data_IF_703263298186
#
_entry.id   IF_703263298186
#
_cell.length_a   1.000
_cell.length_b   1.000
_cell.length_c   1.000
_cell.angle_alpha   90.00
_cell.angle_beta   90.00
_cell.angle_gamma   90.00
#
_symmetry.space_group_name_H-M   'P 1'
#
loop_
_entity.id
_entity.type
_entity.pdbx_description
1 polymer ?
#
# COMPACT_ATOMS: atom_id res chain seq x y z
N UNK A 1 21.23 -34.03 -40.56
CA UNK A 1 22.77 -33.59 -41.29
C UNK A 1 22.12 -34.86 -42.92
N UNK A 2 22.21 -36.19 -42.73
CA UNK A 2 21.03 -36.81 -43.44
C UNK A 2 20.32 -36.56 -44.57
N UNK A 3 19.46 -35.59 -44.13
CA UNK A 3 18.44 -35.28 -45.28
C UNK A 3 18.88 -33.87 -45.91
N UNK A 4 19.86 -32.53 -45.66
CA UNK A 4 20.69 -32.06 -46.28
C UNK A 4 21.50 -32.73 -47.74
N UNK A 5 22.20 -33.59 -47.19
CA UNK A 5 23.01 -34.85 -48.15
C UNK A 5 22.26 -35.05 -48.74
N UNK A 6 20.98 -35.80 -48.92
CA UNK A 6 20.04 -36.45 -49.31
C UNK A 6 19.67 -35.16 -50.69
N UNK A 7 19.46 -34.11 -50.14
CA UNK A 7 18.51 -32.75 -51.14
C UNK A 7 19.55 -32.22 -51.77
N UNK A 8 21.26 -32.21 -51.28
CA UNK A 8 22.30 -32.16 -52.23
C UNK A 8 22.57 -32.90 -53.71
N UNK A 9 22.37 -34.34 -52.84
CA UNK A 9 22.62 -35.12 -54.12
C UNK A 9 21.56 -35.30 -55.39
N UNK A 10 20.20 -34.90 -55.06
CA UNK A 10 18.92 -34.58 -55.61
C UNK A 10 19.04 -33.56 -56.44
N UNK A 11 19.51 -32.77 -55.81
CA UNK A 11 19.54 -31.29 -56.76
C UNK A 11 21.11 -31.35 -58.05
N UNK A 12 21.71 -32.15 -57.82
CA UNK A 12 22.66 -32.64 -58.53
C UNK A 12 22.39 -33.27 -59.84
N UNK A 13 21.66 -34.10 -59.14
CA UNK A 13 21.29 -34.98 -60.30
C UNK A 13 19.91 -34.49 -61.39
N UNK A 14 18.78 -33.97 -60.94
CA UNK A 14 18.46 -33.11 -61.66
C UNK A 14 18.83 -32.40 -62.01
N UNK A 15 20.33 -31.36 -61.58
CA UNK A 15 20.78 -30.10 -62.24
C UNK A 15 21.44 -30.86 -63.44
N UNK A 16 22.17 -32.39 -63.91
CA UNK A 16 22.74 -33.11 -64.57
C UNK A 16 21.43 -33.75 -66.02
N UNK A 17 20.18 -33.56 -65.32
CA UNK A 17 19.07 -34.01 -66.16
C UNK A 17 18.73 -33.21 -67.11
N UNK A 18 18.43 -31.78 -66.40
CA UNK A 18 18.16 -30.73 -67.19
C UNK A 18 19.12 -30.06 -68.17
N UNK A 19 20.39 -30.18 -68.01
CA UNK A 19 21.48 -30.03 -68.88
C UNK A 19 21.58 -31.04 -70.38
N UNK A 20 21.33 -32.02 -69.94
CA UNK A 20 21.43 -33.60 -70.70
C UNK A 20 20.43 -33.03 -71.59
N UNK A 21 19.08 -33.19 -71.15
CA UNK A 21 17.81 -32.89 -72.14
C UNK A 21 18.14 -31.52 -72.79
N UNK A 22 18.64 -30.24 -72.56
CA UNK A 22 18.82 -29.31 -73.19
C UNK A 22 19.62 -28.99 -74.24
N UNK A 23 20.72 -30.08 -74.07
CA UNK A 23 21.84 -30.35 -75.18
C UNK A 23 21.06 -31.59 -76.39
N UNK A 24 20.40 -32.02 -75.68
CA UNK A 24 19.66 -33.42 -76.63
C UNK A 24 18.37 -32.86 -77.54
N UNK A 25 17.96 -31.60 -77.16
CA UNK A 25 17.02 -30.89 -77.93
C UNK A 25 17.52 -30.32 -79.09
N UNK A 26 18.81 -29.27 -78.36
CA UNK A 26 19.78 -28.41 -79.76
C UNK A 26 19.70 -29.11 -80.17
N UNK A 27 20.76 -30.96 -80.18
CA UNK A 27 21.58 -31.32 -81.28
C UNK A 27 20.46 -31.93 -82.43
N UNK A 28 19.12 -32.00 -82.22
CA UNK A 28 18.02 -32.52 -82.99
C UNK A 28 17.62 -31.28 -83.69
N UNK A 29 17.91 -30.50 -83.51
CA UNK A 29 17.16 -29.03 -83.96
C UNK A 29 16.00 -28.90 -83.89
N UNK A 30 15.05 -29.19 -82.46
CA UNK A 30 13.93 -28.92 -82.99
C UNK A 30 13.51 -27.68 -82.88
N UNK A 31 12.07 -27.66 -83.38
CA UNK A 31 11.70 -26.39 -83.57
C UNK A 31 10.24 -26.39 -82.93
N UNK A 32 10.20 -25.96 -81.86
CA UNK A 32 8.31 -25.67 -81.24
C UNK A 32 8.23 -24.32 -81.11
N UNK A 33 6.99 -24.09 -81.69
CA UNK A 33 5.86 -23.40 -82.20
C UNK A 33 6.48 -21.92 -83.34
N UNK A 34 7.46 -23.31 -84.20
CA UNK A 34 8.24 -22.06 -85.70
C UNK A 34 9.57 -21.20 -85.13
N UNK A 35 9.68 -21.43 -83.51
CA UNK A 35 10.77 -20.80 -83.01
C UNK A 35 12.63 -21.43 -83.80
N UNK A 36 13.56 -20.54 -83.92
CA UNK A 36 14.75 -21.05 -84.48
C UNK A 36 15.11 -21.97 -83.49
N UNK A 37 16.19 -22.78 -83.94
CA UNK A 37 16.20 -24.37 -82.94
C UNK A 37 17.10 -24.10 -81.86
N UNK A 38 17.96 -22.94 -81.68
CA UNK A 38 19.09 -22.73 -80.35
C UNK A 38 18.00 -22.09 -79.72
N UNK A 39 16.77 -21.18 -79.80
CA UNK A 39 16.06 -20.41 -78.84
C UNK A 39 15.35 -21.64 -78.31
N UNK A 40 14.68 -22.54 -79.28
CA UNK A 40 14.12 -23.72 -78.92
C UNK A 40 14.58 -24.82 -77.94
N UNK A 41 15.64 -25.14 -78.01
CA UNK A 41 16.62 -25.62 -76.94
C UNK A 41 16.71 -24.76 -75.78
N UNK A 42 16.85 -23.67 -75.56
CA UNK A 42 16.77 -22.40 -74.20
C UNK A 42 15.24 -22.71 -73.53
N UNK A 43 14.70 -22.48 -74.26
CA UNK A 43 13.00 -22.60 -74.29
C UNK A 43 13.13 -23.84 -73.59
N UNK A 44 13.09 -24.73 -73.80
CA UNK A 44 12.97 -26.54 -73.24
C UNK A 44 14.02 -26.35 -72.03
N UNK A 45 15.30 -25.81 -72.05
CA UNK A 45 16.00 -25.90 -70.36
C UNK A 45 15.05 -25.42 -69.42
N UNK A 46 15.32 -23.97 -69.75
CA UNK A 46 14.40 -23.62 -68.65
C UNK A 46 12.73 -23.71 -68.43
N UNK A 47 12.38 -24.46 -69.07
CA UNK A 47 10.69 -24.91 -69.04
C UNK A 47 10.65 -26.30 -67.78
N UNK A 48 12.23 -27.39 -68.71
CA UNK A 48 12.13 -28.07 -67.76
C UNK A 48 12.97 -27.71 -66.14
N UNK A 49 13.75 -26.59 -66.36
CA UNK A 49 14.48 -26.60 -65.17
C UNK A 49 12.93 -25.71 -63.71
N UNK A 50 11.87 -24.91 -64.60
CA UNK A 50 10.53 -25.01 -63.83
C UNK A 50 10.07 -25.93 -63.53
N UNK A 51 9.63 -27.07 -64.16
CA UNK A 51 9.04 -28.13 -64.05
C UNK A 51 9.77 -28.98 -63.23
N UNK A 52 10.78 -29.25 -62.80
CA UNK A 52 11.67 -29.81 -62.15
C UNK A 52 11.57 -29.13 -60.82
N UNK A 53 11.81 -27.97 -60.67
CA UNK A 53 11.84 -27.16 -59.33
C UNK A 53 10.23 -27.20 -58.75
N UNK A 54 9.24 -27.20 -59.57
CA UNK A 54 8.45 -27.47 -59.07
C UNK A 54 7.54 -28.32 -58.48
N UNK A 55 7.72 -29.64 -59.66
CA UNK A 55 7.75 -31.07 -58.83
C UNK A 55 8.62 -31.18 -57.43
N UNK A 56 9.96 -30.81 -57.19
CA UNK A 56 10.94 -31.17 -56.07
C UNK A 56 9.84 -29.88 -54.94
N UNK A 57 9.37 -28.89 -54.79
CA UNK A 57 8.61 -28.44 -54.19
C UNK A 57 7.26 -29.03 -53.34
N UNK A 58 6.48 -29.40 -54.69
CA UNK A 58 5.25 -29.90 -54.22
C UNK A 58 5.76 -31.30 -53.26
N UNK A 59 6.77 -32.29 -54.01
CA UNK A 59 7.19 -33.60 -53.26
C UNK A 59 7.25 -33.10 -51.56
N UNK A 60 8.33 -31.72 -51.49
CA UNK A 60 8.53 -31.38 -50.21
C UNK A 60 7.62 -31.06 -49.40
N UNK A 61 6.63 -30.13 -50.15
CA UNK A 61 5.31 -29.73 -49.45
C UNK A 61 4.57 -30.73 -48.74
N UNK A 62 4.40 -32.31 -49.39
CA UNK A 62 3.71 -33.34 -49.34
C UNK A 62 4.64 -33.74 -48.20
N UNK A 63 5.60 -34.30 -48.21
CA UNK A 63 6.38 -35.27 -47.47
C UNK A 63 6.77 -34.71 -45.97
N UNK A 64 7.22 -32.89 -46.16
CA UNK A 64 7.20 -32.24 -45.29
C UNK A 64 5.91 -31.56 -44.43
N UNK A 65 5.97 -31.20 -43.61
CA UNK A 65 4.64 -30.38 -42.42
C UNK A 65 5.07 -29.11 -42.68
N UNK A 66 6.58 -29.42 -41.93
CA UNK A 66 7.49 -27.92 -41.64
C UNK A 66 7.25 -26.93 -43.15
N UNK A 67 7.48 -27.48 -44.41
CA UNK A 67 7.88 -26.97 -45.59
C UNK A 67 6.46 -26.32 -45.82
N UNK A 68 5.06 -26.96 -45.90
CA UNK A 68 3.56 -26.46 -45.82
C UNK A 68 3.42 -25.78 -45.38
N UNK A 69 3.82 -25.81 -43.88
CA UNK A 69 3.56 -24.53 -42.98
C UNK A 69 4.44 -23.48 -43.21
N UNK A 70 5.28 -23.16 -43.73
CA UNK A 70 6.26 -21.78 -44.11
C UNK A 70 5.63 -21.66 -45.36
N UNK A 71 5.62 -22.08 -46.30
CA UNK A 71 4.78 -21.78 -47.79
C UNK A 71 3.59 -21.17 -47.21
N UNK A 72 2.54 -21.67 -46.56
CA UNK A 72 1.24 -20.94 -46.32
C UNK A 72 0.83 -20.42 -45.13
N UNK A 73 1.64 -20.62 -44.05
CA UNK A 73 1.68 -19.88 -43.16
C UNK A 73 2.01 -18.70 -42.32
N UNK A 74 2.96 -18.11 -42.74
CA UNK A 74 4.12 -17.16 -42.63
C UNK A 74 3.32 -15.93 -41.97
N UNK A 75 2.06 -15.58 -43.19
CA UNK A 75 1.45 -14.58 -42.53
C UNK A 75 0.25 -14.72 -41.16
N UNK A 76 -0.10 -15.79 -41.59
CA UNK A 76 -0.67 -16.12 -40.35
C UNK A 76 -0.06 -16.14 -38.75
N UNK A 77 1.61 -16.63 -38.85
CA UNK A 77 2.20 -16.56 -38.00
C UNK A 77 2.75 -15.11 -37.40
N UNK A 78 2.79 -13.97 -38.54
CA UNK A 78 3.12 -12.74 -38.58
C UNK A 78 1.90 -11.65 -37.58
N UNK A 79 0.55 -12.38 -37.93
CA UNK A 79 -0.18 -11.93 -37.40
C UNK A 79 -1.02 -12.08 -36.02
N UNK A 80 -0.51 -13.32 -36.01
CA UNK A 80 -0.78 -14.10 -34.68
C UNK A 80 0.33 -13.41 -33.65
N UNK A 81 1.76 -13.38 -33.75
CA UNK A 81 2.87 -12.67 -32.98
C UNK A 81 2.75 -11.12 -32.79
N UNK A 82 2.18 -10.43 -33.94
CA UNK A 82 1.15 -9.07 -33.66
C UNK A 82 0.22 -9.14 -32.53
N UNK A 83 -0.86 -10.13 -33.04
CA UNK A 83 -1.95 -10.24 -31.95
C UNK A 83 -1.59 -10.55 -30.27
N UNK A 84 -0.64 -11.43 -30.36
CA UNK A 84 -0.20 -11.79 -29.10
C UNK A 84 0.53 -10.82 -28.27
N UNK A 85 1.53 -9.94 -29.14
CA UNK A 85 2.07 -8.72 -28.62
C UNK A 85 1.60 -7.70 -28.24
N UNK A 86 0.11 -7.08 -29.15
CA UNK A 86 -0.64 -6.36 -28.61
C UNK A 86 -1.51 -6.76 -26.96
N UNK A 87 -2.07 -8.07 -27.43
CA UNK A 87 -2.81 -8.55 -26.03
C UNK A 87 -1.29 -8.68 -24.83
N UNK A 88 -0.34 -9.21 -24.98
CA UNK A 88 0.65 -8.87 -23.81
C UNK A 88 0.80 -7.69 -23.11
N UNK A 89 1.25 -6.68 -24.12
CA UNK A 89 0.90 -4.72 -23.80
C UNK A 89 0.01 -4.78 -23.21
N UNK A 90 -1.55 -5.23 -23.78
CA UNK A 90 -2.77 -5.07 -22.69
C UNK A 90 -2.93 -5.32 -21.34
N UNK A 91 -2.48 -7.22 -21.31
CA UNK A 91 -2.12 -7.63 -19.87
C UNK A 91 -1.19 -6.91 -19.27
N UNK A 92 0.05 -6.36 -19.21
CA UNK A 92 0.71 -5.27 -19.24
C UNK A 92 0.21 -4.14 -18.06
N UNK A 93 -0.62 -3.43 -18.99
CA UNK A 93 -1.25 -2.29 -18.79
C UNK A 93 -2.24 -2.74 -17.49
N UNK A 94 -3.07 -3.94 -17.61
CA UNK A 94 -4.61 -4.24 -17.15
C UNK A 94 -3.37 -4.23 -15.96
N UNK A 95 -2.27 -5.19 -15.46
CA UNK A 95 -1.81 -5.30 -14.32
C UNK A 95 -1.45 -3.84 -13.80
N UNK A 96 -0.88 -3.00 -14.05
CA UNK A 96 -0.65 -2.10 -13.52
C UNK A 96 -1.76 -1.20 -13.27
N UNK A 97 -2.77 -0.96 -14.15
CA UNK A 97 -3.49 -0.48 -13.71
C UNK A 97 -4.57 -1.26 -12.40
N UNK A 98 -4.64 -2.26 -12.43
CA UNK A 98 -4.89 -3.40 -11.33
C UNK A 98 -4.28 -2.99 -9.76
N UNK A 99 -2.58 -3.20 -10.18
CA UNK A 99 -2.14 -2.66 -8.98
C UNK A 99 -2.12 -1.50 -8.51
N UNK A 100 -2.27 -0.41 -9.21
CA UNK A 100 -2.53 0.71 -8.64
C UNK A 100 -4.05 1.05 -8.19
N UNK A 101 -4.85 0.99 -8.79
CA UNK A 101 -6.38 0.35 -8.29
C UNK A 101 -5.75 -0.30 -6.43
N UNK A 102 -5.57 -1.23 -6.48
CA UNK A 102 -5.35 -2.17 -5.43
C UNK A 102 -4.95 -1.47 -4.27
N UNK A 103 -3.37 -0.55 -4.41
CA UNK A 103 -2.55 0.02 -3.48
C UNK A 103 -3.56 1.49 -3.19
N UNK A 104 -4.21 2.17 -4.10
CA UNK A 104 -5.14 3.36 -3.48
C UNK A 104 -6.12 2.73 -2.89
N UNK A 105 -6.72 1.43 -2.88
CA UNK A 105 -8.02 0.92 -2.10
C UNK A 105 -7.21 0.25 -0.57
N UNK A 106 -6.20 -0.17 -0.44
CA UNK A 106 -5.61 -0.61 0.66
C UNK A 106 -5.32 0.87 1.42
N UNK A 107 -4.66 1.46 0.97
CA UNK A 107 -4.40 2.83 1.44
C UNK A 107 -5.43 3.31 2.27
N UNK A 108 -6.65 3.55 1.83
CA UNK A 108 -8.02 3.90 2.06
C UNK A 108 -8.56 2.73 3.44
N UNK A 109 -7.94 1.49 3.48
CA UNK A 109 -8.11 0.48 4.17
C UNK A 109 -7.73 0.13 5.63
N UNK A 110 -6.12 1.01 5.50
CA UNK A 110 -5.05 0.87 6.12
C UNK A 110 -5.64 1.77 8.00
N UNK A 111 -6.24 0.63 8.89
CA UNK A 111 -6.70 0.67 10.06
C UNK A 111 -5.28 1.70 10.86
N UNK A 112 -4.04 0.93 10.89
CA UNK A 112 -3.37 1.91 11.58
C UNK A 112 -1.89 1.81 10.92
N UNK A 113 -1.21 2.88 10.85
CA UNK A 113 0.47 3.02 10.64
C UNK A 113 1.38 2.78 11.47
N UNK A 114 2.34 2.40 10.58
CA UNK A 114 3.79 1.72 11.50
C UNK A 114 3.93 3.02 12.69
N UNK A 115 4.70 2.47 13.68
CA UNK A 115 4.31 3.88 14.88
C UNK A 115 3.25 4.01 15.58
N UNK A 116 2.07 4.05 15.19
CA UNK A 116 0.78 4.35 15.70
C UNK A 116 0.85 3.24 16.83
N UNK A 117 0.36 4.09 17.88
CA UNK A 117 0.17 3.73 19.42
C UNK A 117 -1.12 3.30 18.47
N UNK A 118 -1.27 1.47 19.33
CA UNK A 118 -2.64 0.70 19.21
C UNK A 118 -3.74 1.09 20.77
N UNK A 119 -2.97 0.98 22.00
CA UNK A 119 -3.49 1.04 23.08
C UNK A 119 -2.19 1.64 24.29
N UNK A 120 -2.95 2.11 25.23
CA UNK A 120 -1.45 2.21 26.09
C UNK A 120 -2.60 2.09 27.73
N UNK A 121 -1.87 1.15 28.67
CA UNK A 121 -2.64 1.01 30.29
C UNK A 121 -1.60 2.14 30.90
N UNK A 122 -1.83 2.63 32.21
CA UNK A 122 -0.98 2.77 33.49
C UNK A 122 -1.07 1.71 34.33
N UNK A 123 0.14 1.02 34.59
CA UNK A 123 0.62 0.39 35.94
C UNK A 123 0.95 0.81 36.90
N UNK A 124 1.15 1.25 38.33
CA UNK A 124 1.42 1.31 39.00
C UNK A 124 2.71 0.33 39.78
N UNK A 125 3.63 1.30 40.00
CA UNK A 125 5.31 0.53 39.97
C UNK A 125 4.76 -0.24 42.01
N UNK A 126 4.01 0.42 42.63
CA UNK A 126 3.85 -0.20 43.60
C UNK A 126 3.85 -1.53 43.92
N UNK A 127 3.18 -2.34 42.82
CA UNK A 127 2.49 -3.91 42.70
C UNK A 127 3.75 -4.86 42.98
N UNK A 128 3.31 -5.95 43.15
CA UNK A 128 4.58 -6.92 42.61
C UNK A 128 4.46 -7.22 41.45
N UNK A 129 6.16 -7.77 41.13
CA UNK A 129 6.01 -8.28 39.63
C UNK A 129 4.66 -9.52 39.15
N UNK A 130 4.68 -10.09 39.98
CA UNK A 130 3.52 -11.36 39.99
C UNK A 130 1.90 -10.68 39.56
N UNK A 131 1.61 -9.47 40.08
CA UNK A 131 0.19 -8.89 39.88
C UNK A 131 0.60 -7.89 38.64
N UNK A 132 1.88 -7.39 38.26
CA UNK A 132 2.01 -6.39 37.31
C UNK A 132 1.84 -7.44 35.70
N UNK A 133 2.71 -8.62 36.15
CA UNK A 133 2.15 -9.72 35.06
C UNK A 133 1.07 -9.68 34.87
N UNK A 134 0.19 -10.32 35.67
CA UNK A 134 -1.28 -10.33 35.64
C UNK A 134 -1.97 -8.86 34.82
N UNK A 135 -1.36 -7.72 35.23
CA UNK A 135 -2.15 -7.01 34.50
C UNK A 135 -1.23 -6.62 32.70
N UNK A 136 -0.27 -7.05 32.46
CA UNK A 136 -0.03 -6.96 31.11
C UNK A 136 -0.54 -7.99 30.82
N UNK A 137 -1.33 -8.89 31.21
CA UNK A 137 -1.74 -10.32 30.38
C UNK A 137 -3.55 -9.40 30.34
N UNK A 138 -3.43 -9.37 30.94
CA UNK A 138 -5.48 -8.49 30.51
C UNK A 138 -4.97 -7.49 30.07
N UNK A 139 -4.77 -6.71 29.27
CA UNK A 139 -4.22 -5.58 28.97
C UNK A 139 -3.47 -6.00 27.14
N UNK A 140 -2.95 -7.38 27.06
CA UNK A 140 -2.99 -8.00 26.23
C UNK A 140 -4.35 -8.14 25.40
N UNK A 141 -4.77 -9.25 26.15
CA UNK A 141 -6.17 -9.80 25.82
C UNK A 141 -7.18 -8.49 25.50
N UNK A 142 -7.41 -7.53 26.37
CA UNK A 142 -8.10 -6.30 25.79
C UNK A 142 -7.60 -5.71 24.50
N UNK A 143 -6.14 -5.18 24.40
CA UNK A 143 -5.71 -5.18 22.71
C UNK A 143 -6.53 -5.62 21.66
N UNK A 144 -6.54 -7.27 21.96
CA UNK A 144 -6.84 -8.46 21.05
C UNK A 144 -8.20 -7.85 20.50
N UNK A 145 -8.99 -7.86 21.81
CA UNK A 145 -10.22 -7.67 21.71
C UNK A 145 -10.83 -6.45 21.09
N UNK A 146 -10.16 -5.32 21.10
CA UNK A 146 -10.11 -3.66 20.91
C UNK A 146 -9.79 -4.57 19.45
N UNK A 147 -8.70 -4.93 18.80
CA UNK A 147 -8.07 -4.98 17.43
C UNK A 147 -9.45 -5.79 16.60
N UNK A 148 -9.53 -6.85 16.90
CA UNK A 148 -10.89 -7.56 16.51
C UNK A 148 -11.64 -7.07 15.89
N UNK A 149 -12.19 -6.09 16.96
CA UNK A 149 -13.90 -4.79 16.79
C UNK A 149 -13.21 -4.37 15.77
N UNK A 150 -12.16 -3.61 15.42
CA UNK A 150 -11.81 -3.14 14.41
C UNK A 150 -11.59 -3.80 12.89
N UNK A 151 -11.88 -4.63 12.55
CA UNK A 151 -11.93 -5.99 11.48
C UNK A 151 -10.63 -6.21 11.79
N UNK A 152 -9.44 -6.50 12.65
CA UNK A 152 -8.32 -7.13 12.27
C UNK A 152 -8.48 -8.44 12.97
N UNK A 153 -7.66 -9.40 12.35
CA UNK A 153 -7.84 -10.72 12.54
C UNK A 153 -6.56 -10.35 13.65
N UNK A 154 -6.77 -11.25 14.38
CA UNK A 154 -5.75 -12.03 15.79
C UNK A 154 -5.65 -13.21 15.89
N UNK A 155 -4.69 -13.74 15.74
CA UNK A 155 -3.79 -14.58 16.10
C UNK A 155 -4.27 -15.40 17.50
N UNK A 156 -4.05 -16.89 17.77
CA UNK A 156 -4.92 -17.52 18.73
C UNK A 156 -3.54 -16.76 20.10
N UNK A 157 -4.87 -15.93 20.77
CA UNK A 157 -4.26 -15.13 21.83
C UNK A 157 -3.23 -16.13 22.81
N UNK A 158 -3.98 -17.29 22.97
CA UNK A 158 -2.61 -18.22 24.02
C UNK A 158 -1.09 -18.37 23.17
N UNK A 159 -1.23 -18.61 22.09
CA UNK A 159 -0.37 -19.12 21.36
C UNK A 159 0.85 -17.24 21.18
N UNK A 160 0.44 -15.80 20.83
CA UNK A 160 0.85 -14.91 21.28
C UNK A 160 1.40 -14.69 22.82
N UNK A 161 0.69 -15.17 23.72
CA UNK A 161 0.71 -14.58 25.17
C UNK A 161 1.96 -16.15 25.46
N UNK A 162 2.02 -17.64 25.35
CA UNK A 162 3.16 -18.51 25.49
C UNK A 162 4.30 -17.86 24.27
N UNK A 163 4.40 -17.26 23.20
CA UNK A 163 5.48 -16.42 22.70
C UNK A 163 5.93 -15.68 23.35
N UNK A 164 5.35 -14.60 23.98
CA UNK A 164 5.84 -13.12 24.55
C UNK A 164 6.33 -13.31 25.89
N UNK A 165 5.81 -14.58 26.61
CA UNK A 165 6.10 -15.05 28.03
C UNK A 165 7.01 -14.04 28.45
N UNK A 166 8.27 -14.91 28.18
CA UNK A 166 9.55 -14.17 28.96
C UNK A 166 9.69 -12.55 29.17
N UNK A 167 9.45 -12.11 27.94
CA UNK A 167 9.41 -10.53 27.71
C UNK A 167 8.61 -10.20 28.91
N UNK A 168 7.16 -10.44 28.82
CA UNK A 168 6.15 -9.42 29.73
C UNK A 168 6.72 -9.76 30.82
N UNK A 169 7.24 -10.87 31.43
CA UNK A 169 7.86 -11.33 32.75
C UNK A 169 9.59 -10.39 33.03
N UNK A 170 9.80 -10.31 32.36
CA UNK A 170 11.24 -9.13 32.03
C UNK A 170 10.41 -7.76 32.29
N UNK A 171 9.49 -7.36 31.24
CA UNK A 171 8.50 -6.07 31.36
C UNK A 171 7.93 -6.05 33.26
N UNK A 172 7.62 -7.03 33.79
CA UNK A 172 7.04 -6.87 34.57
C UNK A 172 7.78 -6.26 36.17
N UNK A 173 9.09 -7.30 36.01
CA UNK A 173 10.21 -6.70 36.80
C UNK A 173 9.97 -5.24 36.85
N UNK A 174 11.09 -5.28 35.59
CA UNK A 174 11.79 -3.75 35.50
C UNK A 174 10.36 -2.69 35.87
N UNK A 175 8.99 -2.86 35.73
CA UNK A 175 7.69 -2.14 36.26
C UNK A 175 7.93 -1.86 37.65
N UNK A 176 8.03 -3.09 38.07
CA UNK A 176 7.90 -3.50 39.79
C UNK A 176 9.30 -2.54 40.27
N UNK A 177 10.27 -2.58 39.60
CA UNK A 177 11.60 -1.81 40.45
C UNK A 177 11.23 -0.68 39.77
N UNK A 178 10.80 0.22 39.40
CA UNK A 178 9.97 1.69 38.72
C UNK A 178 10.50 2.43 40.04
N UNK A 179 10.32 3.84 40.63
CA UNK A 179 10.31 4.41 41.08
C UNK A 179 9.07 5.05 41.55
N UNK A 180 7.84 5.38 40.13
CA UNK A 180 7.04 5.79 40.16
C UNK A 180 5.67 5.20 39.23
N UNK A 181 4.69 4.92 39.08
CA UNK A 181 3.37 4.77 38.04
C UNK A 181 4.65 4.80 36.45
N UNK A 182 4.29 3.55 35.61
CA UNK A 182 4.77 3.31 34.24
C UNK A 182 3.79 3.39 33.38
N UNK A 183 3.89 3.80 32.24
CA UNK A 183 2.58 3.72 31.10
C UNK A 183 3.85 2.28 30.17
N UNK A 184 2.23 1.45 30.26
CA UNK A 184 2.80 0.55 28.44
C UNK A 184 1.98 0.75 27.51
N UNK A 185 2.71 1.07 26.66
CA UNK A 185 1.91 1.75 25.11
C UNK A 185 2.23 -0.02 24.13
N UNK A 186 1.04 0.10 23.50
CA UNK A 186 1.46 -0.86 22.60
C UNK A 186 1.18 -0.36 21.17
N UNK A 187 2.27 -0.56 20.40
CA UNK A 187 2.26 0.43 18.96
C UNK A 187 2.45 -0.59 17.90
N UNK A 188 1.87 -0.03 16.64
CA UNK A 188 1.84 -1.15 15.41
C UNK A 188 3.48 -1.12 14.79
N UNK A 189 3.91 -2.25 14.66
CA UNK A 189 4.96 -2.40 13.73
C UNK A 189 5.42 -1.83 12.77
N UNK A 190 4.17 -2.26 11.83
CA UNK A 190 3.79 -2.19 10.36
C UNK A 190 2.64 -1.58 9.92
N UNK A 191 2.15 -1.26 8.92
CA UNK A 191 1.00 -0.44 8.33
C UNK A 191 -0.18 -2.21 8.44
N UNK A 192 -1.33 -1.87 9.15
CA UNK A 192 -2.18 -2.78 9.29
C UNK A 192 -3.46 -2.25 8.29
N UNK A 193 -4.02 -3.16 7.46
CA UNK A 193 -5.17 -2.97 7.19
C UNK A 193 -6.05 -4.13 7.26
N UNK A 194 -7.66 -3.15 6.77
CA UNK A 194 -8.69 -4.00 7.49
C UNK A 194 -8.70 -5.81 7.31
N UNK A 195 -9.00 -6.46 7.77
CA UNK A 195 -8.82 -7.71 7.57
C UNK A 195 -7.70 -8.09 7.21
N UNK A 196 -6.47 -7.95 7.50
CA UNK A 196 -5.56 -7.94 8.00
C UNK A 196 -4.89 -8.51 9.42
N UNK A 197 -3.74 -9.54 9.27
CA UNK A 197 -3.51 -10.44 10.93
C UNK A 197 -2.80 -8.64 11.52
N UNK A 198 -3.13 -8.78 12.80
CA UNK A 198 -2.17 -7.74 13.98
C UNK A 198 -1.24 -8.22 13.82
N UNK A 199 -0.02 -8.25 13.01
CA UNK A 199 0.83 -8.51 12.83
C UNK A 199 1.75 -8.28 13.91
N UNK A 200 3.38 -7.64 13.91
CA UNK A 200 4.26 -7.46 14.71
C UNK A 200 3.44 -6.23 16.09
N UNK A 201 3.57 -6.20 17.47
CA UNK A 201 3.31 -5.29 18.07
C UNK A 201 3.93 -4.97 18.82
N UNK A 202 5.10 -3.36 19.21
CA UNK A 202 6.10 -3.41 19.71
C UNK A 202 5.57 -2.58 21.01
N UNK A 203 6.11 -2.92 22.06
CA UNK A 203 5.62 -2.50 23.53
C UNK A 203 6.24 -1.47 24.38
N UNK A 204 5.94 -0.39 24.51
CA UNK A 204 7.04 0.91 25.09
C UNK A 204 6.45 0.91 26.41
N UNK A 205 7.14 1.17 27.46
CA UNK A 205 7.60 1.86 28.74
C UNK A 205 8.19 2.48 28.63
N UNK A 206 7.36 3.34 29.68
CA UNK A 206 7.65 5.20 30.40
C UNK A 206 7.61 5.57 31.26
N UNK A 207 8.09 6.09 32.10
CA UNK A 207 7.47 7.02 32.97
C UNK A 207 6.50 7.54 32.73
N UNK A 208 4.92 7.67 34.26
CA UNK A 208 3.69 8.44 33.73
C UNK A 208 4.11 9.59 34.66
N UNK A 209 4.65 10.54 33.46
CA UNK A 209 5.49 11.94 34.57
C UNK A 209 3.87 13.09 34.63
N UNK A 210 4.54 13.34 35.59
CA UNK A 210 3.26 14.37 35.88
C UNK A 210 3.33 15.58 34.98
N UNK A 211 2.17 15.81 34.46
CA UNK A 211 2.32 16.95 33.32
C UNK A 211 1.81 18.44 33.71
N UNK A 212 0.72 18.42 34.46
CA UNK A 212 -0.25 19.37 35.15
C UNK A 212 -0.45 19.30 36.43
N UNK A 213 -0.52 20.34 37.16
CA UNK A 213 -0.51 20.32 38.71
C UNK A 213 -2.71 20.87 38.51
N UNK A 214 -3.35 20.17 39.28
CA UNK A 214 -4.61 20.80 39.63
C UNK A 214 -4.25 22.62 39.94
N UNK A 215 -5.27 22.77 38.86
CA UNK A 215 -5.65 24.54 39.15
C UNK A 215 -4.41 25.24 38.02
N UNK A 216 -3.49 24.36 37.33
CA UNK A 216 -2.39 24.89 36.77
C UNK A 216 -2.99 25.71 35.32
N UNK A 217 -2.72 26.51 34.48
CA UNK A 217 -2.85 27.14 33.17
C UNK A 217 -1.94 26.83 32.82
N UNK A 218 -3.14 26.16 31.56
CA UNK A 218 -2.60 25.25 30.36
C UNK A 218 -1.95 26.99 29.34
N UNK A 219 -2.92 27.76 29.10
CA UNK A 219 -2.87 28.89 28.25
C UNK A 219 -4.26 29.54 28.47
N UNK A 220 -3.60 31.21 28.22
CA UNK A 220 -5.20 32.28 28.28
C UNK A 220 -4.66 32.74 27.26
N UNK A 221 -6.20 33.83 26.46
CA UNK A 221 -6.53 34.50 25.53
C UNK A 221 -7.08 35.95 25.81
N UNK A 222 -7.13 36.78 25.15
CA UNK A 222 -7.88 38.00 25.00
C UNK A 222 -9.10 37.50 24.39
N UNK A 223 -10.51 37.91 24.46
CA UNK A 223 -11.23 37.52 23.28
C UNK A 223 -12.46 39.07 23.57
N UNK A 224 -12.32 39.98 22.55
CA UNK A 224 -13.86 40.75 22.37
C UNK A 224 -14.87 40.36 22.00
N UNK A 225 -15.64 40.43 23.12
CA UNK A 225 -17.05 40.06 23.25
C UNK A 225 -18.02 40.90 21.89
N UNK A 226 -17.14 41.93 21.50
CA UNK A 226 -18.15 43.33 20.46
C UNK A 226 -17.91 42.47 19.19
N UNK A 227 -16.63 41.40 19.22
CA UNK A 227 -16.82 40.71 17.46
C UNK A 227 -18.31 39.78 17.21
N UNK A 228 -18.55 39.56 16.26
CA UNK A 228 -19.77 38.50 15.72
C UNK A 228 -19.25 37.41 16.18
N UNK A 229 -20.45 36.62 15.83
CA UNK A 229 -20.12 35.22 16.13
C UNK A 229 -18.65 34.48 15.58
N UNK A 230 -18.58 34.70 14.13
CA UNK A 230 -17.85 33.44 13.62
C UNK A 230 -16.61 34.51 13.73
N UNK A 231 -16.50 35.19 14.27
CA UNK A 231 -14.57 35.87 14.71
C UNK A 231 -14.75 35.04 15.76
N UNK A 232 -15.41 35.22 16.85
CA UNK A 232 -15.53 35.14 18.11
C UNK A 232 -14.86 33.17 18.46
N UNK A 233 -15.68 32.90 17.14
CA UNK A 233 -15.70 30.71 16.83
C UNK A 233 -14.33 30.94 16.38
N UNK A 234 -14.04 31.93 15.65
CA UNK A 234 -12.19 31.53 15.00
C UNK A 234 -11.40 31.78 15.94
N UNK A 235 -11.17 32.94 16.90
CA UNK A 235 -10.21 32.92 18.32
C UNK A 235 -10.69 31.75 19.18
N UNK A 236 -11.99 31.39 19.59
CA UNK A 236 -11.83 30.08 20.40
C UNK A 236 -11.50 28.66 19.63
N UNK A 237 -11.08 28.78 17.92
CA UNK A 237 -10.63 27.61 17.75
C UNK A 237 -9.08 27.83 18.00
N UNK A 238 -9.02 28.70 17.38
CA UNK A 238 -7.41 28.92 17.43
C UNK A 238 -6.58 28.80 19.00
N UNK A 239 -7.55 28.94 19.99
CA UNK A 239 -7.11 28.62 21.36
C UNK A 239 -7.09 27.68 22.01
N UNK A 240 -7.97 27.05 21.15
CA UNK A 240 -8.11 25.21 21.52
C UNK A 240 -6.96 24.42 20.61
N UNK A 241 -6.71 24.59 19.04
CA UNK A 241 -5.21 24.40 18.90
C UNK A 241 -3.98 24.51 19.74
N UNK A 242 -4.02 25.98 20.19
CA UNK A 242 -2.80 26.29 21.19
C UNK A 242 -2.99 25.76 22.27
N UNK A 243 -4.09 25.37 23.22
CA UNK A 243 -3.87 24.43 24.42
C UNK A 243 -3.86 23.19 23.65
N UNK A 244 -4.18 22.49 22.78
CA UNK A 244 -3.55 21.30 22.08
C UNK A 244 -2.45 21.09 21.54
N UNK A 245 -1.47 22.31 20.88
CA UNK A 245 0.11 22.29 21.31
C UNK A 245 0.70 22.46 21.94
N UNK A 246 0.05 22.82 23.43
CA UNK A 246 0.98 23.12 24.43
C UNK A 246 0.97 21.69 25.26
N UNK A 247 -0.18 21.19 25.10
CA UNK A 247 -0.45 19.52 25.40
C UNK A 247 0.39 18.96 24.91
N UNK A 248 0.67 18.68 23.58
CA UNK A 248 1.36 17.74 23.20
C UNK A 248 3.27 18.19 23.45
N UNK A 249 3.42 19.19 23.13
CA UNK A 249 4.64 19.82 23.75
C UNK A 249 5.20 19.52 25.04
N UNK A 250 4.31 19.47 25.70
CA UNK A 250 4.83 19.00 27.44
C UNK A 250 4.85 17.36 28.27
N UNK A 251 4.23 16.90 26.29
CA UNK A 251 4.78 15.29 26.28
C UNK A 251 3.63 14.44 26.79
N UNK A 252 1.96 15.38 27.17
CA UNK A 252 0.87 14.24 26.75
C UNK A 252 0.89 13.17 25.55
N UNK A 253 0.39 12.06 25.93
CA UNK A 253 0.44 11.20 24.46
C UNK A 253 -1.23 11.34 24.61
N UNK A 254 -1.71 11.79 23.39
CA UNK A 254 -2.97 11.45 23.43
C UNK A 254 -3.70 10.02 22.72
N UNK A 255 -4.73 10.19 23.05
CA UNK A 255 -5.42 8.56 22.54
C UNK A 255 -5.12 8.28 21.30
N UNK A 256 -4.64 7.25 21.20
CA UNK A 256 -4.21 6.55 19.41
C UNK A 256 -5.37 6.50 19.04
N UNK A 257 -6.77 6.14 19.57
CA UNK A 257 -7.43 5.78 18.92
C UNK A 257 -8.55 7.04 18.69
N UNK A 258 -8.70 8.10 19.12
CA UNK A 258 -9.51 8.93 18.81
C UNK A 258 -8.64 10.20 18.25
N UNK A 259 -7.65 10.36 18.32
CA UNK A 259 -6.44 11.23 18.00
C UNK A 259 -7.01 12.24 19.29
N UNK A 260 -7.21 12.53 20.41
CA UNK A 260 -7.69 13.33 21.50
C UNK A 260 -6.90 12.91 22.62
N UNK A 261 -7.20 14.54 23.66
CA UNK A 261 -6.45 14.06 24.95
C UNK A 261 -8.03 14.43 25.65
N UNK A 262 -8.32 13.27 25.79
CA UNK A 262 -10.06 12.90 26.77
C UNK A 262 -10.70 13.82 26.58
N UNK A 263 -11.75 14.01 27.16
CA UNK A 263 -13.41 13.90 26.50
C UNK A 263 -13.57 15.57 25.65
N UNK A 264 -13.31 15.49 24.74
CA UNK A 264 -13.43 16.49 23.44
C UNK A 264 -14.57 15.84 23.01
N UNK A 265 -15.82 14.96 23.52
CA UNK A 265 -16.70 14.23 22.51
C UNK A 265 -17.42 15.51 22.21
N UNK A 266 -18.64 14.87 21.61
CA UNK A 266 -19.88 16.11 20.73
C UNK A 266 -20.44 16.46 22.03
N UNK A 267 -20.20 16.56 23.60
CA UNK A 267 -20.59 17.41 24.81
C UNK A 267 -19.74 18.45 24.52
N UNK A 268 -18.40 18.36 24.53
CA UNK A 268 -16.92 19.54 24.40
C UNK A 268 -18.27 20.47 22.91
N UNK A 269 -18.80 20.28 21.91
CA UNK A 269 -19.00 21.30 20.98
C UNK A 269 -20.34 21.55 21.13
N UNK A 270 -21.00 21.37 22.64
CA UNK A 270 -21.96 21.83 22.64
C UNK A 270 -21.59 22.94 24.15
N UNK A 271 -20.83 23.01 24.68
CA UNK A 271 -19.68 23.56 25.29
C UNK A 271 -18.87 24.65 24.38
N UNK A 272 -18.62 24.81 23.43
CA UNK A 272 -18.14 25.37 22.39
C UNK A 272 -18.98 26.83 22.40
N UNK A 273 -19.94 25.80 21.70
CA UNK A 273 -21.82 26.72 21.27
C UNK A 273 -21.61 27.96 22.15
N UNK A 274 -21.86 27.42 23.65
CA UNK A 274 -22.48 27.79 24.30
C UNK A 274 -21.63 29.14 25.01
N UNK A 275 -20.10 28.40 25.19
CA UNK A 275 -18.96 29.73 25.06
C UNK A 275 -18.97 31.09 23.77
N UNK A 276 -19.37 30.44 22.75
CA UNK A 276 -19.22 31.81 21.98
C UNK A 276 -20.08 32.45 22.14
N UNK A 277 -21.23 32.06 22.81
CA UNK A 277 -22.95 32.95 23.11
C UNK A 277 -22.21 33.64 24.61
N UNK A 278 -21.79 32.82 25.56
CA UNK A 278 -21.69 34.00 26.43
C UNK A 278 -20.48 34.65 26.42
N UNK A 279 -19.37 34.98 25.87
CA UNK A 279 -18.09 35.90 25.87
C UNK A 279 -19.12 36.77 24.91
N UNK A 280 -19.82 36.85 23.71
CA UNK A 280 -20.52 37.97 22.83
C UNK A 280 -21.97 38.36 23.96
N UNK A 281 -22.23 37.61 24.46
CA UNK A 281 -23.66 38.14 25.54
C UNK A 281 -23.04 39.45 26.84
N UNK A 282 -21.47 39.33 27.26
CA UNK A 282 -20.89 40.00 27.65
C UNK A 282 -20.39 41.39 27.33
N UNK A 283 -20.24 40.89 25.64
CA UNK A 283 -20.47 42.22 24.72
C UNK A 283 -18.92 43.15 25.07
N UNK A 284 -17.90 42.52 25.78
CA UNK A 284 -16.70 43.48 26.45
C UNK A 284 -15.63 43.05 26.04
N UNK A 285 -14.24 43.22 25.98
CA UNK A 285 -12.94 42.19 26.43
C UNK A 285 -12.65 41.45 27.26
N UNK A 286 -12.10 40.33 27.45
CA UNK A 286 -12.06 39.34 28.81
C UNK A 286 -10.74 38.77 28.62
N UNK A 287 -10.47 37.97 29.43
CA UNK A 287 -9.26 36.66 29.11
C UNK A 287 -10.11 35.70 29.35
N UNK A 288 -10.24 34.96 28.17
CA UNK A 288 -10.49 33.22 28.46
C UNK A 288 -9.27 32.55 29.29
N UNK A 289 -8.90 31.85 30.18
CA UNK A 289 -8.09 31.09 30.97
C UNK A 289 -8.06 29.93 30.81
N UNK A 290 -7.88 28.73 30.01
CA UNK A 290 -8.05 27.73 30.20
C UNK A 290 -7.05 26.57 31.64
N UNK A 291 -7.62 25.72 32.80
CA UNK A 291 -6.77 25.56 33.42
C UNK A 291 -7.41 23.98 34.09
N UNK A 292 -6.51 23.52 33.92
CA UNK A 292 -6.48 21.74 34.55
C UNK A 292 -7.51 21.79 35.90
N UNK A 293 -8.55 20.59 35.61
CA UNK A 293 -9.17 20.47 37.19
C UNK A 293 -8.71 19.25 38.09
N UNK A 294 -7.80 18.90 37.37
CA UNK A 294 -7.07 18.04 38.54
C UNK A 294 -5.49 17.54 38.33
N UNK A 295 -4.63 16.89 38.61
CA UNK A 295 -3.38 16.77 38.57
C UNK A 295 -3.06 15.51 37.13
N UNK A 296 -3.03 16.39 35.94
CA UNK A 296 -2.92 15.22 34.77
C UNK A 296 -1.43 14.34 34.11
N UNK A 297 -1.20 13.66 33.88
CA UNK A 297 -0.66 12.45 33.73
C UNK A 297 -0.11 12.67 32.12
N UNK A 298 1.40 11.56 31.73
CA UNK A 298 1.14 12.15 30.12
C UNK A 298 0.57 10.84 29.48
N UNK A 299 -0.39 10.51 30.44
CA UNK A 299 -1.16 9.43 29.89
C UNK A 299 -2.53 9.62 30.79
N UNK A 300 -3.63 10.00 29.88
CA UNK A 300 -5.12 10.29 30.76
C UNK A 300 -6.09 10.96 30.01
N UNK A 301 -7.35 11.29 30.81
CA UNK A 301 -7.68 12.14 29.92
C UNK A 301 -7.57 13.88 30.53
N UNK A 302 -7.29 14.73 30.04
CA UNK A 302 -7.30 15.79 29.93
C UNK A 302 -8.73 16.46 30.23
N UNK A 303 -9.22 16.88 31.71
CA UNK A 303 -10.23 17.50 32.21
C UNK A 303 -9.88 19.26 32.09
N UNK A 304 -9.89 19.86 31.25
CA UNK A 304 -10.43 21.24 31.29
C UNK A 304 -10.96 22.04 31.87
N UNK A 305 -11.27 22.71 32.18
CA UNK A 305 -12.21 23.86 32.82
C UNK A 305 -11.77 25.36 32.24
N UNK A 306 -12.46 26.26 31.47
CA UNK A 306 -12.61 27.39 31.49
C UNK A 306 -12.96 28.73 32.32
N UNK A 307 -11.74 29.34 32.07
CA UNK A 307 -12.59 30.83 33.48
C UNK A 307 -12.78 32.01 32.53
N UNK A 308 -13.24 32.44 32.81
CA UNK A 308 -13.28 34.32 32.41
C UNK A 308 -12.95 34.77 33.22
N UNK A 309 -11.82 35.31 32.75
CA UNK A 309 -11.26 37.05 33.70
C UNK A 309 -11.44 38.46 33.00
N UNK A 310 -12.04 39.44 34.06
CA UNK A 310 -12.53 40.65 33.35
C UNK A 310 -10.79 41.20 33.86
N UNK A 311 -10.37 41.83 32.23
CA UNK A 311 -9.03 43.29 32.39
C UNK A 311 -9.17 43.77 33.65
N UNK A 312 -8.50 43.34 34.72
CA UNK A 312 -8.38 44.72 35.89
C UNK A 312 -8.10 45.88 35.38
N UNK A 313 -9.05 46.78 35.76
CA UNK A 313 -8.77 48.22 35.13
C UNK A 313 -7.78 48.27 36.27
N UNK A 314 -6.22 48.26 35.63
CA UNK A 314 -4.87 49.30 35.94
C UNK A 314 -5.47 50.55 36.71
N UNK A 315 -5.47 50.62 38.00
CA UNK A 315 -5.42 51.36 38.89
C UNK A 315 -4.08 52.90 38.40
#
# INVERSE_FOLDING_TARGET
MTHILVLLVVSAVIAYLGDALGTWVGKRRLTLFGLRPRVTALLVAISTGMLITLLTLTVAAIISEDVRIALFSVQQLTHDVETLGKERERLQKDIIDLRDQVRVKQEELVVFRKDEPLSAIVIPASQTAAAILEDLHRYVDDLASRARDRGLRVKDEGVFFTENRPQLAKMAELIASASGDMVVGAVAGQNISIGEALGEVRFLVRPNDLIFRAGQEIASIEIDGTLDRPQIARLLRDFMDEINHEVVRLGMIGNPLTGRFGDLSSESMLSFYDMVNQVRSLGRKLTLIAVVKEDTYAIGPLNVSFRLEEESAGN
#
